data_IF_773965673804
#
_entry.id   IF_773965673804
#
_cell.length_a   1.000
_cell.length_b   1.000
_cell.length_c   1.000
_cell.angle_alpha   90.00
_cell.angle_beta   90.00
_cell.angle_gamma   90.00
#
_symmetry.space_group_name_H-M   'P 1'
#
loop_
_entity.id
_entity.type
_entity.pdbx_description
1 polymer ?
#
# COMPACT_ATOMS: atom_id res chain seq x y z
N UNK A 1 -12.78 -1.02 18.36
CA UNK A 1 -12.68 0.54 18.11
C UNK A 1 -12.64 0.32 16.60
N UNK A 2 -13.66 1.34 15.72
CA UNK A 2 -13.30 1.95 14.33
C UNK A 2 -12.08 2.07 14.18
N UNK A 3 -11.84 1.99 12.79
CA UNK A 3 -10.60 2.21 12.62
C UNK A 3 -8.92 1.68 13.37
N UNK A 4 -8.96 1.33 14.10
CA UNK A 4 -7.65 1.17 14.96
C UNK A 4 -6.33 1.23 13.95
N UNK A 5 -6.18 0.55 12.78
CA UNK A 5 -5.30 0.50 12.61
C UNK A 5 -5.43 1.18 11.20
N UNK A 6 -4.24 2.19 10.71
CA UNK A 6 -4.00 3.27 9.33
C UNK A 6 -2.80 2.56 8.89
N UNK A 7 -3.35 2.05 7.34
CA UNK A 7 -2.40 1.46 6.30
C UNK A 7 -2.09 2.73 5.54
N UNK A 8 -0.87 2.93 5.70
CA UNK A 8 -0.85 4.38 4.64
C UNK A 8 0.38 4.05 3.47
N UNK A 9 -0.24 3.92 2.25
CA UNK A 9 0.50 3.31 1.33
C UNK A 9 1.16 4.91 -0.05
N UNK A 10 2.60 5.18 0.26
CA UNK A 10 3.07 6.19 -0.33
C UNK A 10 3.89 5.50 -1.48
N UNK A 11 3.75 6.71 -2.23
CA UNK A 11 4.37 6.31 -3.51
C UNK A 11 5.43 7.73 -4.04
N UNK A 12 6.13 7.87 -5.18
CA UNK A 12 6.86 8.59 -5.44
C UNK A 12 6.22 9.75 -5.90
N UNK A 13 5.42 9.84 -6.71
CA UNK A 13 4.02 10.74 -7.01
C UNK A 13 2.62 10.64 -5.39
N UNK A 14 2.88 11.52 -4.66
CA UNK A 14 1.81 12.14 -4.02
C UNK A 14 0.16 12.10 -4.55
N UNK A 15 0.43 11.93 -4.99
CA UNK A 15 -0.84 12.19 -6.10
C UNK A 15 -1.62 10.63 -5.74
N UNK A 16 -0.51 9.74 -5.99
CA UNK A 16 -1.32 8.21 -5.97
C UNK A 16 -0.93 7.67 -4.47
N UNK A 17 -0.76 8.08 -3.61
CA UNK A 17 -0.90 8.36 -2.09
C UNK A 17 -2.49 7.27 -1.89
N UNK A 18 -2.25 6.51 -0.67
CA UNK A 18 -3.17 5.46 -0.41
C UNK A 18 -3.41 5.23 1.00
N UNK A 19 -4.40 5.54 1.92
CA UNK A 19 -4.58 5.25 3.41
C UNK A 19 -6.06 4.62 3.02
N UNK A 20 -5.79 3.56 3.92
CA UNK A 20 -6.70 2.42 4.29
C UNK A 20 -7.02 2.52 6.04
N UNK A 21 -8.41 2.57 6.26
CA UNK A 21 -8.37 1.84 7.83
C UNK A 21 -8.78 0.44 7.51
N UNK A 22 -8.53 -0.13 8.76
CA UNK A 22 -8.76 -1.35 9.52
C UNK A 22 -9.10 -1.75 10.68
N UNK A 23 -10.08 -2.34 11.31
CA UNK A 23 -10.28 -2.13 12.71
C UNK A 23 -9.78 -3.58 13.36
N UNK A 24 -9.19 -4.63 12.00
CA UNK A 24 -8.38 -5.68 12.56
C UNK A 24 -6.88 -5.33 12.25
N UNK A 25 -5.97 -6.35 12.74
CA UNK A 25 -4.86 -6.34 12.87
C UNK A 25 -4.49 -6.27 11.31
N UNK A 26 -2.83 -5.22 11.08
CA UNK A 26 -2.74 -5.41 9.57
C UNK A 26 -1.30 -6.26 9.59
N UNK A 27 -1.10 -7.76 9.41
CA UNK A 27 -0.14 -8.59 9.22
C UNK A 27 1.03 -8.39 7.76
N UNK A 28 1.89 -8.93 7.71
CA UNK A 28 2.57 -8.67 6.54
C UNK A 28 1.67 -9.14 5.12
N UNK A 29 1.41 -9.97 5.21
CA UNK A 29 0.61 -10.64 4.21
C UNK A 29 -0.34 -10.02 3.65
N UNK A 30 -1.08 -9.79 4.18
CA UNK A 30 -2.30 -8.94 4.08
C UNK A 30 -1.89 -7.19 3.46
N UNK A 31 -0.79 -6.51 4.24
CA UNK A 31 -0.23 -5.43 3.56
C UNK A 31 0.43 -5.37 2.51
N UNK A 32 0.73 -6.70 2.02
CA UNK A 32 1.50 -6.75 1.00
C UNK A 32 -0.15 -7.43 -0.51
N UNK A 33 -0.75 -7.92 -0.24
CA UNK A 33 -2.40 -7.76 -0.63
C UNK A 33 -2.78 -6.46 -1.01
N UNK A 34 -3.37 -5.54 0.13
CA UNK A 34 -3.19 -4.68 -0.10
C UNK A 34 -2.44 -3.54 -1.09
N UNK A 35 -1.37 -3.66 -0.60
CA UNK A 35 -0.23 -2.87 -2.00
C UNK A 35 -0.22 -3.73 -3.47
N UNK A 36 -0.16 -4.65 -3.54
CA UNK A 36 -0.50 -5.27 -5.31
C UNK A 36 -2.14 -5.19 -5.43
N UNK A 37 -2.80 -5.15 -4.99
CA UNK A 37 -4.42 -4.97 -5.48
C UNK A 37 -4.43 -3.38 -5.83
N UNK A 38 -3.92 -2.43 -4.98
CA UNK A 38 -3.34 -0.95 -5.64
C UNK A 38 -2.09 -0.49 -6.65
N UNK A 39 -2.06 -1.71 -6.69
CA UNK A 39 -0.43 -1.58 -7.87
C UNK A 39 -1.00 -0.55 -9.11
N UNK A 40 -1.88 -0.51 -9.98
CA UNK A 40 -1.74 0.35 -10.91
C UNK A 40 -2.14 1.80 -10.82
N UNK A 41 -1.80 1.79 -9.48
CA UNK A 41 -1.78 3.55 -9.00
C UNK A 41 -0.89 3.99 -8.99
N UNK A 42 0.32 3.08 -8.55
CA UNK A 42 1.21 3.34 -7.90
C UNK A 42 2.46 3.72 -9.23
N UNK A 43 3.10 4.42 -9.12
CA UNK A 43 4.04 5.06 -10.31
C UNK A 43 5.68 4.80 -10.09
N UNK A 44 5.40 4.89 -8.96
CA UNK A 44 7.41 4.42 -8.60
C UNK A 44 7.39 3.89 -7.29
N UNK A 45 8.74 3.85 -6.71
CA UNK A 45 8.94 3.14 -5.19
C UNK A 45 7.85 3.55 -4.78
N UNK A 46 7.55 1.89 -3.93
CA UNK A 46 6.13 2.10 -3.30
C UNK A 46 6.36 1.62 -1.19
N UNK A 47 5.50 2.63 -0.74
CA UNK A 47 6.58 2.40 0.92
C UNK A 47 5.02 1.97 1.44
N UNK A 48 4.86 0.96 2.08
CA UNK A 48 3.82 1.20 2.97
C UNK A 48 3.78 0.71 4.28
N UNK A 49 3.38 1.50 5.53
CA UNK A 49 2.94 0.92 6.43
C UNK A 49 1.73 0.83 7.68
N UNK A 50 2.08 0.05 8.48
CA UNK A 50 0.64 0.21 9.60
C UNK A 50 0.82 0.21 10.53
N UNK A 51 -0.12 1.60 11.06
CA UNK A 51 0.49 2.46 12.08
C UNK A 51 -1.01 1.96 12.82
N UNK A 52 -0.77 1.31 14.33
CA UNK A 52 -1.76 1.13 15.11
C UNK A 52 -1.69 2.27 16.22
N UNK A 53 -3.10 3.09 15.98
CA UNK A 53 -3.64 4.08 16.70
C UNK A 53 -3.65 3.95 17.94
N UNK A 54 -3.97 3.00 18.87
CA UNK A 54 -4.29 2.71 20.41
C UNK A 54 -2.84 2.80 20.65
N UNK A 55 -1.71 1.57 20.12
CA UNK A 55 0.06 1.57 20.27
C UNK A 55 0.62 2.69 20.01
N UNK A 56 0.02 3.80 19.71
CA UNK A 56 0.29 4.97 18.57
C UNK A 56 2.32 4.50 17.92
N UNK A 57 2.39 3.69 17.33
CA UNK A 57 3.51 3.46 16.69
C UNK A 57 3.23 2.54 15.42
N UNK A 58 4.20 2.53 14.63
CA UNK A 58 4.50 1.48 13.08
C UNK A 58 4.30 0.11 13.48
N UNK A 59 3.52 -0.95 12.95
CA UNK A 59 3.65 -2.31 13.31
C UNK A 59 4.71 -3.22 12.42
N UNK A 60 3.71 -2.86 10.88
CA UNK A 60 4.26 -3.56 9.99
C UNK A 60 4.40 -2.45 8.69
N UNK A 61 5.76 -3.20 7.93
CA UNK A 61 6.36 -1.99 7.05
C UNK A 61 6.48 -3.13 5.83
N UNK A 62 6.21 -2.24 4.99
CA UNK A 62 6.72 -2.81 3.25
C UNK A 62 7.16 -1.92 2.64
N UNK A 63 8.28 -2.51 1.61
CA UNK A 63 9.10 -1.87 0.26
C UNK A 63 9.02 -2.34 -0.76
N UNK A 64 8.23 -1.94 -1.91
CA UNK A 64 8.45 -2.48 -2.78
C UNK A 64 8.86 -1.36 -3.70
N UNK A 65 10.22 -1.76 -4.59
CA UNK A 65 10.90 -1.11 -5.58
C UNK A 65 10.14 -1.06 -6.88
N UNK A 66 10.21 -0.49 -7.68
CA UNK A 66 9.48 -0.32 -8.58
C UNK A 66 10.02 -1.30 -9.61
N UNK A 67 11.30 -1.77 -9.66
CA UNK A 67 12.22 -2.61 -10.36
C UNK A 67 11.64 -3.78 -10.37
N UNK A 68 11.09 -4.15 -9.29
CA UNK A 68 10.49 -5.61 -9.14
C UNK A 68 8.70 -5.50 -9.57
N UNK A 69 8.59 -4.60 -10.02
CA UNK A 69 7.12 -4.38 -10.15
C UNK A 69 6.90 -4.55 -12.23
N UNK A 70 5.97 -5.65 -12.51
CA UNK A 70 5.71 -5.57 -13.88
C UNK A 70 4.81 -4.22 -14.46
N UNK A 71 6.31 -3.79 -15.36
CA UNK A 71 5.73 -2.66 -16.12
C UNK A 71 4.33 -2.66 -16.96
N UNK A 72 3.49 -1.65 -16.61
CA UNK A 72 2.87 -1.62 -17.74
C UNK A 72 3.11 -1.65 -18.86
N UNK A 73 2.37 -2.74 -19.34
CA UNK A 73 2.24 -3.14 -21.45
C UNK A 73 1.35 -2.49 -22.16
N UNK A 74 1.20 -2.49 -23.58
CA UNK A 74 0.08 -1.76 -24.21
C UNK A 74 -1.08 -2.62 -23.74
N UNK A 75 -0.83 -3.98 -23.57
CA UNK A 75 -1.91 -5.22 -23.01
C UNK A 75 -2.73 -4.20 -21.79
N UNK A 76 -2.22 -3.92 -21.03
CA UNK A 76 -2.69 -3.23 -19.48
C UNK A 76 -3.35 -2.11 -20.13
N UNK A 77 -3.06 -1.44 -21.15
CA UNK A 77 -3.85 -0.40 -21.28
C UNK A 77 -5.00 -0.22 -22.09
N UNK A 78 -4.92 -1.17 -22.75
CA UNK A 78 -6.24 -1.88 -23.68
C UNK A 78 -7.74 -2.29 -22.33
N UNK A 79 -7.43 -2.17 -21.55
CA UNK A 79 -8.39 -2.60 -20.24
C UNK A 79 -8.92 -1.94 -19.09
N UNK A 80 -8.52 -0.46 -19.45
CA UNK A 80 -8.99 0.90 -18.64
C UNK A 80 -9.68 0.99 -19.60
#
# INVERSE_FOLDING_TARGET
MKNRFRVEIYDEDKNNDLTIYSEQGVDKEYLTELVFSNLRRFSGNVRAYVYDNLKKRKTTALYLPMEVIPKKTELTKLLG
#
